data_IF_303433520505
#
_entry.id   IF_303433520505
#
_cell.length_a   1.000
_cell.length_b   1.000
_cell.length_c   1.000
_cell.angle_alpha   90.00
_cell.angle_beta   90.00
_cell.angle_gamma   90.00
#
_symmetry.space_group_name_H-M   'P 1'
#
loop_
_entity.id
_entity.type
_entity.pdbx_description
1 polymer ?
#
# COMPACT_ATOMS: atom_id res chain seq x y z
N UNK A 1 -30.62 -11.83 12.86
CA UNK A 1 -29.18 -12.70 12.60
C UNK A 1 -28.97 -11.60 13.16
N UNK A 2 -27.50 -12.33 13.45
CA UNK A 2 -26.53 -11.74 14.23
C UNK A 2 -25.68 -11.13 13.45
N UNK A 3 -25.27 -9.76 12.66
CA UNK A 3 -24.18 -9.19 11.86
C UNK A 3 -23.01 -9.96 12.72
N UNK A 4 -22.24 -10.62 12.73
CA UNK A 4 -20.93 -11.30 12.94
C UNK A 4 -20.16 -10.05 12.20
N UNK A 5 -19.74 -8.92 12.58
CA UNK A 5 -18.91 -7.91 12.55
C UNK A 5 -17.55 -9.28 12.99
N UNK A 6 -16.80 -9.76 11.79
CA UNK A 6 -15.68 -10.77 11.87
C UNK A 6 -14.83 -9.86 11.50
N UNK A 7 -14.16 -8.58 12.30
CA UNK A 7 -13.23 -8.07 11.75
C UNK A 7 -12.23 -8.40 12.04
N UNK A 8 -11.07 -8.60 10.21
CA UNK A 8 -10.13 -9.38 10.38
C UNK A 8 -9.45 -8.84 11.61
N UNK A 9 -8.73 -9.38 12.13
CA UNK A 9 -7.50 -9.16 13.20
C UNK A 9 -6.06 -8.19 13.36
N UNK A 10 -6.13 -8.46 11.59
CA UNK A 10 -5.42 -7.41 10.78
C UNK A 10 -5.75 -6.16 11.03
N UNK A 11 -7.15 -5.87 10.33
CA UNK A 11 -8.32 -4.75 10.43
C UNK A 11 -7.82 -3.76 11.66
N UNK A 12 -7.86 -4.47 12.69
CA UNK A 12 -7.40 -3.93 14.20
C UNK A 12 -6.42 -3.51 14.81
N UNK A 13 -5.27 -4.51 14.57
CA UNK A 13 -3.55 -3.78 14.44
C UNK A 13 -3.37 -2.98 13.25
N UNK A 14 -3.92 -2.94 11.76
CA UNK A 14 -3.46 -1.90 10.99
C UNK A 14 -4.76 -1.55 9.99
N UNK A 15 -4.35 -0.65 9.47
CA UNK A 15 -5.07 0.06 8.73
C UNK A 15 -5.36 -0.78 7.52
N UNK A 16 -5.88 -1.39 6.97
CA UNK A 16 -5.74 -2.46 5.89
C UNK A 16 -5.37 -1.77 4.54
N UNK A 17 -5.94 -0.49 4.15
CA UNK A 17 -5.36 0.48 2.92
C UNK A 17 -4.63 0.56 2.73
N UNK A 18 -3.74 1.19 4.32
CA UNK A 18 -2.42 1.67 3.92
C UNK A 18 -1.09 0.63 3.89
N UNK A 19 -1.30 -0.31 4.49
CA UNK A 19 -1.13 -1.42 4.69
C UNK A 19 -0.83 -2.42 3.63
N UNK A 20 -2.22 -2.60 2.75
CA UNK A 20 -1.58 -3.09 1.36
C UNK A 20 -1.01 -2.41 0.00
N UNK A 21 -0.89 -1.12 0.56
CA UNK A 21 -0.82 -0.54 -0.33
C UNK A 21 0.92 -0.67 -0.83
N UNK A 22 1.67 -0.48 0.14
CA UNK A 22 3.07 -1.03 0.71
C UNK A 22 2.89 -2.56 -0.27
N UNK A 23 2.62 -3.38 0.43
CA UNK A 23 2.22 -5.08 0.18
C UNK A 23 2.28 -5.12 -1.46
N UNK A 24 1.49 -4.31 -1.74
CA UNK A 24 0.94 -4.60 -3.04
C UNK A 24 1.97 -3.67 -4.08
N UNK A 25 2.43 -2.93 -3.95
CA UNK A 25 3.69 -2.18 -4.10
C UNK A 25 4.92 -3.10 -4.25
N UNK A 26 5.23 -3.78 -2.94
CA UNK A 26 6.54 -5.04 -3.46
C UNK A 26 6.10 -6.35 -4.20
N UNK A 27 4.66 -6.75 -4.25
CA UNK A 27 4.50 -8.00 -5.28
C UNK A 27 4.47 -7.80 -6.75
N UNK A 28 4.57 -6.36 -6.97
CA UNK A 28 4.77 -6.47 -8.49
C UNK A 28 5.75 -5.50 -8.82
N UNK A 29 7.02 -5.35 -8.46
CA UNK A 29 8.13 -4.49 -9.05
C UNK A 29 7.88 -3.67 -10.49
N UNK A 30 7.01 -4.21 -10.69
CA UNK A 30 7.07 -2.44 -12.46
C UNK A 30 6.61 -1.36 -12.24
N UNK A 31 7.37 -0.47 -11.55
CA UNK A 31 6.68 0.68 -11.96
C UNK A 31 5.27 1.09 -11.86
N UNK A 32 4.35 0.85 -10.98
CA UNK A 32 3.06 1.36 -10.46
C UNK A 32 2.69 2.58 -10.73
N UNK A 33 1.59 3.06 -11.44
CA UNK A 33 0.48 3.95 -11.64
C UNK A 33 0.02 4.08 -10.55
N UNK A 34 -0.62 5.29 -9.76
CA UNK A 34 -1.24 5.81 -8.89
C UNK A 34 -2.44 5.07 -9.15
N UNK A 35 -3.12 4.85 -10.32
CA UNK A 35 -4.24 4.59 -10.55
C UNK A 35 -4.72 2.87 -10.83
N UNK A 36 -3.47 2.60 -10.48
CA UNK A 36 -3.14 0.87 -10.97
C UNK A 36 -3.48 0.43 -9.28
N UNK A 37 -2.63 0.84 -8.53
CA UNK A 37 -2.97 0.77 -6.94
C UNK A 37 -3.82 1.26 -6.55
N UNK A 38 -4.97 2.09 -6.74
CA UNK A 38 -6.01 2.41 -6.30
C UNK A 38 -6.79 0.91 -6.64
N UNK A 39 -6.89 0.81 -7.72
CA UNK A 39 -7.69 -0.22 -8.23
C UNK A 39 -7.38 -1.49 -7.12
N UNK A 40 -6.13 -1.57 -7.49
CA UNK A 40 -6.00 -3.31 -6.03
C UNK A 40 -6.04 -3.13 -4.92
N UNK A 41 -6.24 -1.89 -4.47
CA UNK A 41 -6.57 -1.65 -2.38
C UNK A 41 -7.86 -1.50 -2.61
N UNK A 42 -8.80 -1.58 -3.61
CA UNK A 42 -9.76 -0.85 -3.65
C UNK A 42 -10.99 0.34 -3.08
N UNK A 43 -9.57 1.37 -3.72
CA UNK A 43 -9.92 2.92 -3.04
C UNK A 43 -9.85 4.03 -4.25
N UNK A 44 -10.35 4.82 -4.12
CA UNK A 44 -10.40 6.08 -5.17
C UNK A 44 -9.14 6.32 -5.21
N UNK A 45 -8.47 7.10 -6.48
CA UNK A 45 -7.35 7.54 -7.33
C UNK A 45 -7.04 8.43 -5.61
N UNK A 46 -7.70 9.54 -5.03
CA UNK A 46 -7.28 10.56 -4.49
C UNK A 46 -7.18 10.11 -3.33
N UNK A 47 -7.88 8.84 -2.69
CA UNK A 47 -6.96 8.58 -1.35
C UNK A 47 -5.92 7.94 -1.78
N UNK A 48 -5.98 6.77 -2.50
CA UNK A 48 -4.21 6.03 -3.07
C UNK A 48 -3.17 7.48 -2.86
N UNK A 49 -3.50 8.77 -3.76
CA UNK A 49 -2.18 9.37 -3.36
C UNK A 49 -2.02 10.22 -2.06
N UNK A 50 -3.45 10.61 -1.73
CA UNK A 50 -2.91 11.10 0.18
C UNK A 50 -1.88 10.13 0.83
N UNK A 51 -2.74 8.36 0.65
CA UNK A 51 -1.78 7.67 1.19
C UNK A 51 0.05 7.36 0.51
N UNK A 52 0.02 7.52 -0.77
CA UNK A 52 1.61 7.54 -1.04
C UNK A 52 2.41 8.60 -1.15
N UNK A 53 1.61 9.64 -1.05
CA UNK A 53 2.37 11.00 -0.24
C UNK A 53 2.49 10.95 1.16
N UNK A 54 1.89 10.16 2.59
CA UNK A 54 2.56 10.13 3.44
C UNK A 54 3.40 9.30 3.53
N UNK A 55 3.61 8.22 2.87
CA UNK A 55 4.56 7.27 2.52
C UNK A 55 5.81 7.67 2.18
N UNK A 56 5.70 8.77 1.04
CA UNK A 56 7.05 9.49 0.39
C UNK A 56 7.65 10.08 1.52
N UNK A 57 6.77 11.31 2.41
CA UNK A 57 6.87 11.77 3.49
C UNK A 57 8.06 11.07 4.92
N UNK A 58 6.99 9.37 4.70
CA UNK A 58 7.81 8.99 5.53
C UNK A 58 9.42 7.93 5.10
N UNK A 59 9.61 8.28 3.84
CA UNK A 59 10.84 7.76 3.26
C UNK A 59 10.13 6.37 2.76
N UNK A 60 8.79 5.50 2.71
CA UNK A 60 8.64 3.74 2.70
C UNK A 60 8.48 4.06 0.97
N UNK A 61 8.12 4.92 0.53
CA UNK A 61 8.03 5.02 -1.61
C UNK A 61 8.81 6.21 -1.78
N UNK A 62 8.60 6.58 -3.39
CA UNK A 62 9.83 7.33 -4.08
C UNK A 62 8.57 7.47 -5.72
N UNK A 63 8.70 8.88 -5.88
CA UNK A 63 8.42 9.13 -6.95
C UNK A 63 8.86 9.21 -8.00
N UNK A 64 9.35 8.64 -9.30
CA UNK A 64 10.13 8.92 -10.30
C UNK A 64 8.58 9.77 -11.11
N UNK A 65 9.23 10.54 -11.80
CA UNK A 65 8.61 11.61 -12.95
C UNK A 65 9.19 11.16 -14.11
N UNK A 66 9.16 10.75 -15.31
CA UNK A 66 9.25 10.83 -16.26
C UNK A 66 8.42 11.47 -17.43
N UNK A 67 8.46 12.95 -17.54
CA UNK A 67 7.79 13.06 -18.30
C UNK A 67 6.10 13.47 -17.17
N UNK A 68 5.07 13.26 -18.14
CA UNK A 68 3.69 13.28 -17.94
C UNK A 68 3.68 11.90 -16.43
N UNK A 69 4.68 11.11 -16.76
CA UNK A 69 4.27 10.05 -15.85
C UNK A 69 4.76 9.85 -14.98
N UNK A 70 3.89 9.94 -13.36
CA UNK A 70 4.81 9.30 -11.94
C UNK A 70 4.81 7.48 -11.60
N UNK A 71 5.77 7.26 -12.11
CA UNK A 71 5.76 5.86 -11.57
C UNK A 71 5.91 6.06 -9.69
N UNK A 72 6.02 5.16 -9.42
CA UNK A 72 5.96 4.89 -8.16
C UNK A 72 6.81 3.50 -7.00
N UNK A 73 7.85 3.52 -6.70
CA UNK A 73 8.74 2.54 -6.36
C UNK A 73 9.14 2.44 -4.53
N UNK A 74 9.34 1.28 -4.41
CA UNK A 74 9.39 1.63 -2.78
C UNK A 74 11.05 1.53 -2.49
N UNK A 75 11.30 2.40 -1.64
CA UNK A 75 12.58 2.97 -1.17
C UNK A 75 13.36 1.29 -0.20
N UNK A 76 14.60 1.63 0.12
CA UNK A 76 14.90 0.11 0.54
C UNK A 76 14.24 -0.37 1.91
N UNK A 77 13.72 0.95 2.58
CA UNK A 77 13.43 0.59 4.49
C UNK A 77 11.70 0.67 3.36
N UNK A 78 11.16 0.98 2.82
CA UNK A 78 9.61 0.61 2.21
C UNK A 78 9.30 -0.89 2.08
N UNK A 79 10.71 -1.21 1.26
CA UNK A 79 10.87 -2.83 0.94
C UNK A 79 10.77 -3.99 2.34
N UNK A 80 11.45 -3.18 3.30
CA UNK A 80 11.45 -4.12 4.46
C UNK A 80 10.59 -3.81 5.05
N UNK A 81 9.63 -2.70 5.35
CA UNK A 81 8.31 -2.71 5.94
C UNK A 81 7.48 -3.60 5.25
N UNK A 82 7.38 -3.23 3.93
CA UNK A 82 5.99 -4.41 3.30
C UNK A 82 6.34 -5.85 3.62
N UNK A 83 8.00 -6.19 3.77
CA UNK A 83 7.80 -7.08 3.84
C UNK A 83 7.44 -7.97 5.15
N UNK A 84 7.51 -6.84 6.03
CA UNK A 84 7.32 -7.47 7.62
C UNK A 84 5.83 -7.56 8.07
N UNK A 85 5.01 -6.49 7.26
CA UNK A 85 3.58 -6.24 6.59
C UNK A 85 3.10 -7.61 6.29
N UNK A 86 3.60 -8.09 5.28
CA UNK A 86 2.78 -9.18 4.01
C UNK A 86 3.54 -10.58 5.47
N UNK A 87 4.36 -10.72 5.93
CA UNK A 87 4.59 -12.02 7.04
C UNK A 87 3.52 -11.68 8.19
N UNK A 88 3.57 -10.87 8.50
CA UNK A 88 2.19 -10.61 9.92
C UNK A 88 1.08 -10.95 8.98
N UNK A 89 0.60 -10.20 8.11
CA UNK A 89 -0.78 -10.49 7.54
C UNK A 89 -0.70 -12.36 7.35
N UNK A 90 0.06 -13.03 7.12
CA UNK A 90 0.25 -14.11 6.77
C UNK A 90 0.18 -15.28 8.15
N UNK A 91 0.32 -14.50 8.96
CA UNK A 91 0.06 -15.39 10.01
C UNK A 91 -0.87 -15.04 10.92
N UNK A 92 -1.56 -14.38 10.58
CA UNK A 92 -2.80 -13.71 11.35
C UNK A 92 -3.89 -14.55 10.90
#
# INVERSE_FOLDING_TARGET
>A
MIKKDNKDIFEVFFRRKPAMVLVALRQNSRNRYGSVLAKEVDCTYSHAVKILQEMERANLVTFAKQGRIKTIALTENGEKIAECIERIKDLL
#
